data_IF_126603457872
#
_entry.id   IF_126603457872
#
_cell.length_a   1.000
_cell.length_b   1.000
_cell.length_c   1.000
_cell.angle_alpha   90.00
_cell.angle_beta   90.00
_cell.angle_gamma   90.00
#
_symmetry.space_group_name_H-M   'P 1'
#
loop_
_entity.id
_entity.type
_entity.pdbx_description
1 polymer ?
#
# COMPACT_ATOMS: atom_id res chain seq x y z
N UNK A 1 -2.54 26.36 19.58
CA UNK A 1 -2.87 25.05 18.37
C UNK A 1 -2.18 23.76 18.50
N UNK A 2 -2.78 22.62 18.22
CA UNK A 2 -2.52 21.33 17.81
C UNK A 2 -1.67 21.25 17.51
N UNK A 3 -0.27 20.63 17.50
CA UNK A 3 0.72 20.35 16.41
C UNK A 3 0.75 18.70 15.78
N UNK A 4 -0.18 18.34 15.40
CA UNK A 4 -0.96 17.17 15.01
C UNK A 4 0.45 16.46 13.90
N UNK A 5 1.60 15.84 14.35
CA UNK A 5 2.37 14.82 14.15
C UNK A 5 2.23 14.16 12.86
N UNK A 6 1.34 13.37 13.61
CA UNK A 6 0.99 11.84 13.09
C UNK A 6 -0.47 11.66 13.19
N UNK A 7 -0.57 10.83 12.18
CA UNK A 7 -2.35 10.35 11.78
C UNK A 7 -2.79 9.14 11.25
N UNK A 8 -3.50 8.65 11.42
CA UNK A 8 -3.66 7.04 11.18
C UNK A 8 -5.25 7.49 10.87
N UNK A 9 -5.79 6.91 9.90
CA UNK A 9 -6.69 7.23 9.50
C UNK A 9 -7.06 5.32 9.14
N UNK A 10 -7.67 4.85 10.38
CA UNK A 10 -7.98 3.51 10.64
C UNK A 10 -9.13 3.50 9.68
N UNK A 11 -9.52 2.51 8.71
CA UNK A 11 -10.61 2.15 7.91
C UNK A 11 -11.83 1.87 8.65
N UNK A 12 -12.86 2.26 9.00
CA UNK A 12 -14.13 2.10 9.59
C UNK A 12 -14.90 1.21 8.31
N UNK A 13 -14.89 -0.38 8.62
CA UNK A 13 -15.99 -1.21 7.69
C UNK A 13 -16.58 -0.61 6.96
N UNK A 14 -17.26 -1.32 5.86
CA UNK A 14 -17.28 -1.95 4.48
C UNK A 14 -19.09 -0.94 4.17
N UNK A 15 -19.56 0.31 4.87
CA UNK A 15 -20.36 1.17 4.95
C UNK A 15 -20.29 2.53 4.65
N UNK A 16 -18.88 2.93 5.16
CA UNK A 16 -18.62 4.16 4.64
C UNK A 16 -18.10 4.75 2.59
N UNK A 17 -19.53 5.00 2.48
CA UNK A 17 -19.94 5.24 0.77
C UNK A 17 -18.72 6.01 0.43
N UNK A 18 -17.92 6.09 -0.46
CA UNK A 18 -17.15 6.67 -1.25
C UNK A 18 -17.13 7.83 -0.79
N UNK A 19 -18.03 8.69 -0.21
CA UNK A 19 -18.46 10.51 -0.57
C UNK A 19 -17.93 10.63 0.70
N UNK A 20 -17.33 9.96 1.65
CA UNK A 20 -16.75 10.72 2.42
C UNK A 20 -15.71 10.91 2.39
N UNK A 21 -14.24 10.24 1.70
CA UNK A 21 -13.41 10.62 1.75
C UNK A 21 -13.28 11.90 0.70
N UNK A 22 -14.51 11.86 0.04
CA UNK A 22 -14.29 12.98 -1.38
C UNK A 22 -14.00 13.97 -0.40
N UNK A 23 -14.45 14.61 0.99
CA UNK A 23 -14.52 15.49 1.95
C UNK A 23 -13.46 15.79 2.48
N UNK A 24 -12.91 14.69 2.84
CA UNK A 24 -11.38 14.35 3.52
C UNK A 24 -10.16 15.70 2.83
N UNK A 25 -10.01 16.60 3.38
CA UNK A 25 -8.98 17.63 3.34
C UNK A 25 -7.85 17.51 4.32
N UNK A 26 -6.42 16.71 4.28
CA UNK A 26 -5.38 16.92 4.56
C UNK A 26 -4.81 17.99 4.70
N UNK A 27 -4.95 19.30 4.01
CA UNK A 27 -3.79 19.82 3.58
C UNK A 27 -3.42 21.11 4.60
N UNK A 28 -4.52 21.15 5.33
CA UNK A 28 -4.14 21.80 6.54
C UNK A 28 -3.67 21.11 8.05
N UNK A 29 -2.80 19.97 7.82
CA UNK A 29 -1.80 19.84 8.60
C UNK A 29 -0.56 20.02 8.54
N UNK A 30 -0.20 21.02 8.49
CA UNK A 30 1.10 21.20 7.58
C UNK A 30 2.25 21.58 8.75
N UNK A 31 2.19 20.22 9.46
CA UNK A 31 3.33 19.70 10.84
C UNK A 31 2.73 18.48 10.71
N UNK A 32 2.34 17.77 9.98
CA UNK A 32 2.01 16.03 9.78
C UNK A 32 3.28 15.93 9.08
N UNK A 33 4.19 14.83 9.55
CA UNK A 33 5.21 14.31 9.30
C UNK A 33 4.70 12.04 9.14
N UNK A 34 3.88 12.00 9.55
CA UNK A 34 3.36 10.51 9.09
C UNK A 34 1.95 10.66 8.98
N UNK A 35 2.01 10.11 7.69
CA UNK A 35 0.39 10.26 7.22
C UNK A 35 0.03 8.35 6.85
N UNK A 36 -0.77 7.93 8.06
CA UNK A 36 -1.26 6.22 7.67
C UNK A 36 -2.35 6.16 6.91
N UNK A 37 -2.71 5.86 5.77
CA UNK A 37 -3.62 5.34 5.14
C UNK A 37 -3.98 3.92 4.40
N UNK A 38 -5.23 3.57 4.45
CA UNK A 38 -5.66 2.15 4.01
C UNK A 38 -5.99 2.52 2.21
N UNK A 39 -5.16 1.25 1.81
CA UNK A 39 -6.01 1.41 0.32
C UNK A 39 -6.91 1.57 -0.29
N UNK A 40 -7.93 0.85 0.61
CA UNK A 40 -9.22 1.07 0.46
C UNK A 40 -10.00 2.80 0.55
N UNK A 41 -8.98 3.42 1.35
CA UNK A 41 -9.48 4.53 1.88
C UNK A 41 -8.97 5.40 0.51
N UNK A 42 -7.79 5.36 -0.13
CA UNK A 42 -6.41 6.04 -1.33
C UNK A 42 -7.60 5.62 -2.47
N UNK A 43 -7.94 4.55 -2.66
CA UNK A 43 -8.37 3.88 -3.64
C UNK A 43 -7.08 3.32 -4.48
N UNK A 44 -7.44 3.16 -6.33
CA UNK A 44 -6.57 3.04 -6.68
C UNK A 44 -6.09 3.92 -7.60
N UNK A 45 -7.41 5.15 -7.71
CA UNK A 45 -6.76 6.49 -8.96
C UNK A 45 -6.50 7.41 -7.48
N UNK A 46 -5.36 8.19 -8.58
CA UNK A 46 -4.69 9.30 -7.71
C UNK A 46 -5.72 10.70 -7.53
N UNK A 47 -6.86 10.55 -7.83
CA UNK A 47 -7.46 12.05 -8.21
C UNK A 47 -7.57 12.78 -7.29
N UNK A 48 -7.56 12.23 -5.67
CA UNK A 48 -8.09 12.60 -4.36
C UNK A 48 -6.62 12.89 -3.60
N UNK A 49 -5.70 12.26 -4.22
CA UNK A 49 -3.87 12.59 -3.51
C UNK A 49 -3.24 13.91 -3.52
N UNK A 50 -3.88 14.87 -4.10
CA UNK A 50 -3.43 16.14 -3.78
C UNK A 50 -4.23 16.55 -2.56
N UNK A 51 -5.63 16.13 -1.77
CA UNK A 51 -6.20 16.24 -0.81
C UNK A 51 -5.69 15.39 0.30
N UNK A 52 -5.46 14.23 -0.04
CA UNK A 52 -5.00 13.30 0.92
C UNK A 52 -3.70 13.44 1.31
N UNK A 53 -2.87 14.34 0.43
CA UNK A 53 -0.72 14.56 0.96
C UNK A 53 -1.34 15.73 1.55
N UNK A 54 -1.13 15.86 2.77
CA UNK A 54 -0.37 17.02 3.52
C UNK A 54 0.85 17.71 2.75
N UNK A 55 1.05 19.00 2.88
CA UNK A 55 2.41 19.57 1.88
C UNK A 55 3.51 18.87 2.63
N UNK A 56 3.42 18.05 3.29
CA UNK A 56 5.08 17.94 4.66
C UNK A 56 5.01 16.51 5.13
N UNK A 57 4.40 15.28 4.80
CA UNK A 57 4.47 13.74 5.40
C UNK A 57 6.67 13.97 4.56
N UNK A 58 6.75 13.29 5.87
CA UNK A 58 8.19 12.82 5.60
C UNK A 58 8.19 11.36 6.08
N UNK A 59 6.99 10.40 5.68
CA UNK A 59 6.94 9.24 6.13
C UNK A 59 4.83 8.90 5.43
N UNK A 60 5.15 8.39 4.03
CA UNK A 60 3.42 7.99 4.04
C UNK A 60 3.53 6.36 3.89
N UNK A 61 2.43 5.89 5.10
CA UNK A 61 1.96 4.54 5.38
C UNK A 61 1.33 4.05 4.78
N UNK A 62 1.23 3.14 3.41
CA UNK A 62 0.03 2.41 2.57
C UNK A 62 -0.32 1.27 3.29
N UNK A 63 -1.54 0.75 3.75
CA UNK A 63 -1.74 -0.42 4.87
C UNK A 63 -3.03 -0.84 3.48
N UNK A 64 -2.45 -1.79 2.93
CA UNK A 64 -3.16 -2.83 2.46
C UNK A 64 -3.59 -4.13 3.30
N UNK A 65 -4.96 -3.81 3.63
CA UNK A 65 -5.78 -3.87 5.06
C UNK A 65 -6.37 -5.63 4.49
N UNK A 66 -6.78 -6.56 4.98
CA UNK A 66 -7.83 -7.67 4.64
C UNK A 66 -8.89 -7.21 5.61
N UNK A 67 -10.18 -6.81 5.17
CA UNK A 67 -11.44 -6.94 6.13
C UNK A 67 -11.97 -7.91 5.68
N UNK A 68 -11.99 -9.07 6.24
CA UNK A 68 -12.87 -10.10 6.52
C UNK A 68 -14.26 -10.65 5.45
N UNK A 69 -13.97 -11.77 4.62
CA UNK A 69 -14.90 -12.01 4.07
C UNK A 69 -14.80 -11.79 2.89
N UNK A 70 -14.26 -10.49 2.57
CA UNK A 70 -13.55 -9.99 0.87
C UNK A 70 -12.26 -10.21 0.72
N UNK A 71 -11.96 -11.45 0.34
CA UNK A 71 -10.63 -11.95 0.00
C UNK A 71 -9.65 -10.86 -0.61
N UNK A 72 -9.20 -10.22 0.21
CA UNK A 72 -8.03 -9.62 -0.05
C UNK A 72 -6.78 -10.05 0.86
N UNK A 73 -6.28 -11.19 -0.12
CA UNK A 73 -4.84 -11.73 0.28
C UNK A 73 -3.59 -11.10 0.23
N UNK A 74 -2.41 -11.51 1.13
CA UNK A 74 -1.53 -11.03 0.57
C UNK A 74 -0.82 -11.10 -0.65
N UNK A 75 -1.39 -12.15 -1.72
CA UNK A 75 -1.18 -12.29 -2.76
C UNK A 75 -1.39 -11.12 -3.71
N UNK A 76 -2.42 -9.88 -3.44
CA UNK A 76 -3.17 -9.22 -3.91
C UNK A 76 -2.55 -7.88 -4.33
N UNK A 77 -0.75 -7.91 -3.87
CA UNK A 77 0.03 -6.90 -4.23
C UNK A 77 -0.18 -7.02 -6.32
N UNK A 78 -1.02 -7.19 -6.72
CA UNK A 78 -1.52 -6.69 -8.35
C UNK A 78 -1.11 -5.52 -8.91
N UNK A 79 -1.10 -5.64 -9.79
CA UNK A 79 -1.00 -4.60 -10.96
C UNK A 79 -1.45 -3.46 -10.73
N UNK A 80 -2.65 -3.42 -10.31
CA UNK A 80 -3.33 -1.97 -9.59
C UNK A 80 -2.24 -1.55 -8.60
N UNK A 81 -2.04 -2.28 -7.23
CA UNK A 81 -1.40 -1.64 -6.37
C UNK A 81 -0.48 -1.03 -6.95
N UNK A 82 0.27 -2.36 -7.74
CA UNK A 82 1.91 -1.74 -7.97
C UNK A 82 2.30 -0.66 -8.48
N UNK A 83 1.19 0.09 -9.89
CA UNK A 83 0.65 1.20 -10.89
C UNK A 83 0.42 2.43 -9.89
N UNK A 84 -0.65 2.15 -8.68
CA UNK A 84 -0.68 3.02 -7.45
C UNK A 84 0.72 3.53 -7.10
N UNK A 85 1.46 2.73 -6.31
CA UNK A 85 2.54 2.84 -6.10
C UNK A 85 3.39 3.54 -6.95
N UNK A 86 3.50 2.89 -7.96
CA UNK A 86 4.79 4.26 -9.02
C UNK A 86 4.09 5.26 -9.39
N UNK A 87 2.86 5.67 -9.69
CA UNK A 87 2.14 6.86 -9.66
C UNK A 87 2.07 8.05 -8.63
N UNK A 88 2.13 7.10 -7.44
CA UNK A 88 2.39 7.99 -6.08
C UNK A 88 3.99 8.15 -5.82
N UNK A 89 4.74 7.53 -6.13
CA UNK A 89 6.17 8.05 -6.02
C UNK A 89 6.34 9.02 -7.08
N UNK A 90 5.79 9.15 -8.58
CA UNK A 90 6.07 10.13 -9.59
C UNK A 90 5.90 11.37 -8.88
N UNK A 91 4.27 11.00 -8.59
CA UNK A 91 3.47 12.67 -8.27
C UNK A 91 3.94 13.13 -6.59
N UNK A 92 4.80 12.16 -5.71
CA UNK A 92 5.65 12.98 -4.79
C UNK A 92 6.88 13.73 -4.72
N UNK A 93 7.66 13.15 -6.17
CA UNK A 93 8.47 13.39 -6.69
C UNK A 93 8.31 14.64 -7.39
N UNK A 94 7.32 14.58 -7.68
CA UNK A 94 7.05 16.26 -8.31
C UNK A 94 6.55 17.16 -7.08
N UNK A 95 5.43 16.61 -6.60
CA UNK A 95 4.73 17.74 -5.56
C UNK A 95 5.46 17.91 -4.34
N UNK A 96 5.77 16.79 -3.47
CA UNK A 96 6.22 16.54 -2.40
C UNK A 96 7.26 16.36 -1.71
N UNK A 97 8.44 17.76 -2.00
CA UNK A 97 9.89 17.42 -2.06
C UNK A 97 10.14 16.80 -0.37
N UNK A 98 9.32 16.56 0.58
CA UNK A 98 9.86 16.45 1.78
C UNK A 98 9.38 14.55 1.87
N UNK A 99 8.70 13.98 1.11
CA UNK A 99 8.39 12.88 1.14
C UNK A 99 9.80 11.79 1.36
N UNK A 100 10.29 11.02 2.24
CA UNK A 100 11.14 10.61 2.33
C UNK A 100 11.31 8.78 1.66
N UNK A 101 9.99 8.67 2.99
CA UNK A 101 9.88 7.22 2.90
C UNK A 101 7.86 7.18 2.24
N UNK A 102 7.56 5.84 1.35
CA UNK A 102 6.65 5.44 1.24
C UNK A 102 7.09 3.92 2.38
N UNK A 103 6.20 3.69 3.22
CA UNK A 103 5.88 2.32 3.46
C UNK A 103 4.44 1.46 3.17
N UNK A 104 4.86 0.03 2.59
CA UNK A 104 3.53 -0.28 2.26
C UNK A 104 3.47 -1.50 3.92
N UNK A 105 2.55 -1.22 4.56
CA UNK A 105 2.29 -2.00 5.50
C UNK A 105 1.37 -3.23 4.87
N UNK A 106 1.48 -4.65 5.08
CA UNK A 106 0.41 -5.44 4.68
C UNK A 106 -0.37 -6.14 6.34
N UNK A 107 -1.35 -5.87 6.34
CA UNK A 107 -1.87 -6.29 7.65
C UNK A 107 -3.05 -7.24 7.33
N UNK A 108 -2.71 -8.39 7.77
CA UNK A 108 -3.55 -9.52 7.97
C UNK A 108 -2.88 -10.39 7.73
N UNK A 109 -1.30 -11.12 8.40
CA UNK A 109 -0.69 -12.53 7.62
C UNK A 109 -1.22 -13.45 8.61
N UNK A 110 -2.44 -14.08 7.65
CA UNK A 110 -3.17 -14.87 8.02
C UNK A 110 -2.71 -15.87 6.63
N UNK A 111 -2.31 -17.56 7.19
CA UNK A 111 -1.85 -18.21 5.75
C UNK A 111 -2.88 -18.37 5.06
N UNK A 112 -3.77 -17.60 4.03
CA UNK A 112 -4.90 -17.63 3.76
C UNK A 112 -4.87 -18.32 2.17
N UNK A 113 -5.26 -19.79 2.02
CA UNK A 113 -4.54 -20.82 0.71
C UNK A 113 -5.67 -20.81 -0.53
N UNK A 114 -5.36 -19.50 -1.35
CA UNK A 114 -5.90 -19.32 -2.67
C UNK A 114 -4.83 -18.95 -3.35
N UNK A 115 -4.90 -19.33 -4.78
CA UNK A 115 -4.17 -18.86 -5.72
C UNK A 115 -3.24 -17.66 -5.68
N UNK A 116 -2.60 -17.09 -6.16
CA UNK A 116 -1.76 -16.01 -6.38
C UNK A 116 -2.29 -16.03 -7.66
N UNK A 117 -2.92 -14.36 -7.17
CA UNK A 117 -2.83 -13.12 -9.11
C UNK A 117 -2.54 -13.08 -10.02
N UNK A 118 -0.81 -13.42 -9.20
CA UNK A 118 -0.03 -13.19 -10.33
C UNK A 118 1.29 -14.68 -9.65
N UNK A 119 1.94 -14.39 -11.00
CA UNK A 119 2.77 -15.69 -11.42
C UNK A 119 4.09 -14.98 -10.70
N UNK A 120 4.32 -13.76 -10.56
CA UNK A 120 5.51 -12.76 -9.67
C UNK A 120 5.22 -12.24 -8.53
N UNK A 121 6.82 -12.66 -7.52
CA UNK A 121 6.86 -12.90 -6.33
C UNK A 121 6.62 -10.95 -5.72
N UNK A 122 5.29 -10.95 -5.07
CA UNK A 122 4.64 -9.41 -5.08
C UNK A 122 6.43 -8.64 -3.99
N UNK A 123 7.38 -8.93 -3.20
CA UNK A 123 8.06 -8.21 -2.98
C UNK A 123 9.52 -8.08 -3.69
N UNK A 124 9.31 -8.98 -5.20
CA UNK A 124 10.45 -8.38 -6.03
C UNK A 124 9.76 -7.13 -6.82
N UNK A 125 8.31 -7.09 -6.88
CA UNK A 125 7.70 -5.85 -7.52
C UNK A 125 7.89 -5.03 -6.70
N UNK A 126 7.97 -4.92 -5.42
CA UNK A 126 8.70 -3.98 -4.58
C UNK A 126 9.94 -3.04 -4.29
N UNK A 127 10.75 -4.47 -4.63
CA UNK A 127 12.28 -4.08 -4.84
C UNK A 127 12.78 -3.05 -6.05
N UNK A 128 11.60 -3.49 -7.64
CA UNK A 128 11.79 -2.96 -8.62
C UNK A 128 11.29 -1.54 -8.54
N UNK A 129 10.19 -1.02 -7.58
CA UNK A 129 9.86 0.04 -7.11
C UNK A 129 10.69 0.98 -6.33
N UNK A 130 11.28 0.23 -5.22
CA UNK A 130 12.19 0.86 -4.36
C UNK A 130 13.56 1.13 -5.18
N UNK A 131 13.69 0.41 -6.49
CA UNK A 131 15.38 0.98 -7.05
C UNK A 131 15.35 1.83 -7.75
N UNK A 132 13.77 1.94 -8.59
CA UNK A 132 13.51 2.94 -9.30
C UNK A 132 13.03 4.55 -8.67
N UNK A 133 12.59 3.99 -7.39
CA UNK A 133 11.98 5.30 -6.52
C UNK A 133 13.62 5.66 -6.31
N UNK A 134 14.28 5.36 -5.56
CA UNK A 134 15.76 5.82 -5.18
C UNK A 134 16.10 7.32 -6.20
N UNK A 135 16.08 6.73 -7.53
CA UNK A 135 16.42 7.79 -8.17
C UNK A 135 15.81 8.91 -8.16
N UNK A 136 15.10 9.03 -7.69
CA UNK A 136 14.07 10.40 -7.54
C UNK A 136 13.65 10.97 -6.03
N UNK A 137 14.32 10.33 -5.09
CA UNK A 137 14.56 10.51 -3.50
C UNK A 137 13.81 10.01 -2.42
N UNK A 138 12.81 8.70 -3.13
CA UNK A 138 12.08 8.13 -2.20
C UNK A 138 11.74 7.35 -2.12
N UNK A 139 12.38 6.50 -0.74
CA UNK A 139 12.54 4.81 -0.59
C UNK A 139 11.55 4.15 -0.38
N UNK A 140 11.19 3.13 -1.10
CA UNK A 140 10.23 2.07 -0.43
C UNK A 140 10.51 1.26 0.44
N UNK A 141 9.79 0.90 1.27
CA UNK A 141 9.93 0.13 2.56
C UNK A 141 8.63 -0.95 2.60
N UNK A 142 8.88 -2.07 3.12
CA UNK A 142 7.36 -2.97 3.42
C UNK A 142 7.64 -3.87 4.33
N UNK A 143 7.07 -4.29 5.04
CA UNK A 143 7.01 -5.20 5.89
C UNK A 143 7.85 -6.47 5.51
N UNK A 144 8.31 -7.30 6.24
CA UNK A 144 9.21 -8.45 6.08
C UNK A 144 8.08 -9.14 5.31
N UNK A 145 8.43 -10.44 4.14
CA UNK A 145 7.64 -11.32 3.92
C UNK A 145 7.53 -12.71 4.71
N UNK A 146 6.13 -12.68 4.63
CA UNK A 146 5.51 -13.78 5.04
C UNK A 146 5.98 -15.18 4.90
N UNK A 147 5.88 -15.30 3.70
CA UNK A 147 6.86 -16.48 2.92
C UNK A 147 7.57 -16.02 2.02
N UNK A 148 8.93 -17.15 2.18
CA UNK A 148 10.17 -17.11 0.68
C UNK A 148 9.50 -17.06 -0.63
N UNK A 149 10.33 -16.79 -1.18
CA UNK A 149 10.55 -16.75 -2.54
C UNK A 149 10.19 -18.18 -3.02
N UNK A 150 10.86 -19.43 -2.54
CA UNK A 150 10.53 -20.16 -2.62
C UNK A 150 9.38 -21.15 -2.44
N UNK A 151 8.85 -20.83 -1.33
CA UNK A 151 7.82 -21.18 -0.58
C UNK A 151 6.66 -20.68 -1.72
N UNK A 152 6.35 -19.29 -2.42
CA UNK A 152 5.78 -18.92 -3.39
C UNK A 152 6.18 -19.60 -4.45
N UNK A 153 6.95 -19.98 -5.11
CA UNK A 153 7.26 -20.53 -6.32
C UNK A 153 6.75 -22.33 -5.96
N UNK A 154 6.81 -22.78 -5.01
CA UNK A 154 6.62 -23.77 -4.61
C UNK A 154 4.75 -24.12 -4.59
N UNK A 155 4.29 -23.29 -3.95
CA UNK A 155 2.89 -22.49 -4.39
C UNK A 155 2.14 -23.01 -5.47
N UNK A 156 2.61 -21.84 -6.23
CA UNK A 156 2.49 -21.90 -7.83
C UNK A 156 2.84 -23.37 -8.35
N UNK A 157 3.76 -23.83 -7.84
CA UNK A 157 3.58 -25.26 -8.78
C UNK A 157 2.88 -25.96 -8.39
N UNK A 158 2.62 -26.11 -6.78
CA UNK A 158 1.35 -27.16 -6.67
C UNK A 158 0.22 -27.18 -7.24
N UNK A 159 -0.26 -25.79 -7.12
CA UNK A 159 -1.16 -25.14 -7.80
C UNK A 159 -1.17 -25.76 -9.11
N UNK A 160 -0.39 -25.50 -10.40
CA UNK A 160 -0.39 -26.11 -11.15
C UNK A 160 -0.82 -27.45 -11.77
N UNK A 161 0.02 -28.29 -10.73
CA UNK A 161 -0.22 -29.59 -10.49
C UNK A 161 -1.33 -29.68 -9.96
N UNK A 162 -2.34 -28.74 -9.68
CA UNK A 162 -3.99 -29.38 -8.86
C UNK A 162 -3.79 -29.95 -7.63
N UNK A 163 -2.74 -30.07 -7.17
CA UNK A 163 -2.53 -30.18 -5.50
C UNK A 163 -2.97 -28.99 -4.64
N UNK A 164 -4.48 -29.79 -3.92
CA UNK A 164 -5.05 -28.98 -2.93
C UNK A 164 -3.95 -28.77 -1.54
N UNK A 165 -3.47 -27.62 -1.44
CA UNK A 165 -2.70 -27.23 0.17
C UNK A 165 -3.26 -26.54 0.93
N UNK A 166 -3.69 -27.22 1.89
CA UNK A 166 -4.62 -27.10 3.03
C UNK A 166 -3.66 -26.77 3.82
#
# INVERSE_FOLDING_TARGET
MTNLRELTIVEIDSVTERDDIENLDLTGFINLERLSLGCMTTGYDLWHTTRLLPPLPRVFTWRIIDFGDRDIRLHDFNQKHEDWVRAMVKFAAQHQRRLECIFIDFLGHENNSRLPESDVYPWDRLDDIDRDSKKLGIRIRYDEPYMSKEEFEQDLRDLANGISIY
#
